data_IF_138308852080
#
_entry.id   IF_138308852080
#
_cell.length_a   1.000
_cell.length_b   1.000
_cell.length_c   1.000
_cell.angle_alpha   90.00
_cell.angle_beta   90.00
_cell.angle_gamma   90.00
#
_symmetry.space_group_name_H-M   'P 1'
#
loop_
_entity.id
_entity.type
_entity.pdbx_description
1 polymer ?
#
# COMPACT_ATOMS: atom_id res chain seq x y z
N UNK A 1 -9.31 -19.68 -58.15
CA UNK A 1 -8.39 -20.12 -56.94
C UNK A 1 -8.58 -18.32 -56.92
N UNK A 2 -9.52 -17.59 -55.99
CA UNK A 2 -9.33 -16.15 -55.51
C UNK A 2 -8.40 -16.52 -53.93
N UNK A 3 -6.59 -15.70 -54.22
CA UNK A 3 -6.18 -15.98 -53.16
C UNK A 3 -7.44 -14.51 -51.67
N UNK A 4 -7.46 -14.99 -50.75
CA UNK A 4 -8.57 -14.08 -49.72
C UNK A 4 -6.56 -13.79 -49.32
N UNK A 5 -6.89 -12.23 -49.08
CA UNK A 5 -5.86 -11.81 -48.74
C UNK A 5 -5.82 -11.92 -47.09
N UNK A 6 -5.25 -12.32 -46.62
CA UNK A 6 -5.03 -12.11 -44.99
C UNK A 6 -4.59 -10.71 -44.72
N UNK A 7 -5.50 -10.11 -44.46
CA UNK A 7 -5.53 -8.31 -43.88
C UNK A 7 -5.26 -8.69 -42.52
N UNK A 8 -3.95 -8.36 -42.49
CA UNK A 8 -3.19 -7.80 -41.18
C UNK A 8 -4.17 -6.73 -40.68
N UNK A 9 -5.32 -6.46 -39.86
CA UNK A 9 -5.99 -5.87 -38.96
C UNK A 9 -5.33 -5.63 -37.56
N UNK A 10 -4.44 -4.55 -37.68
CA UNK A 10 -3.79 -4.34 -36.67
C UNK A 10 -4.77 -3.56 -36.03
N UNK A 11 -5.46 -3.80 -34.99
CA UNK A 11 -6.62 -3.28 -34.24
C UNK A 11 -5.82 -1.53 -33.91
N UNK A 12 -6.38 -0.65 -34.10
CA UNK A 12 -5.80 0.30 -34.66
C UNK A 12 -6.53 1.15 -32.94
N UNK A 13 -5.60 0.59 -32.06
CA UNK A 13 -6.15 1.53 -30.76
C UNK A 13 -6.74 2.80 -30.82
N UNK A 14 -8.04 3.38 -30.41
CA UNK A 14 -8.78 4.46 -30.74
C UNK A 14 -8.64 5.04 -29.33
N UNK A 15 -8.36 6.54 -29.68
CA UNK A 15 -8.40 7.22 -28.27
C UNK A 15 -9.75 7.53 -27.54
N UNK A 16 -10.49 6.77 -28.21
CA UNK A 16 -11.75 6.79 -27.39
C UNK A 16 -12.05 5.82 -26.93
N UNK A 17 -10.97 4.22 -27.29
CA UNK A 17 -11.00 2.95 -26.76
C UNK A 17 -10.12 3.32 -25.52
N UNK A 18 -8.96 3.94 -25.66
CA UNK A 18 -8.05 3.94 -24.21
C UNK A 18 -8.58 4.90 -23.46
N UNK A 19 -9.13 5.87 -23.58
CA UNK A 19 -10.24 6.30 -22.31
C UNK A 19 -11.42 5.49 -21.79
N UNK A 20 -11.85 5.13 -22.22
CA UNK A 20 -12.94 3.80 -21.82
C UNK A 20 -11.57 2.98 -20.98
N UNK A 21 -10.68 1.73 -21.51
CA UNK A 21 -10.45 1.37 -20.74
C UNK A 21 -9.19 1.83 -19.43
N UNK A 22 -9.30 3.11 -19.70
CA UNK A 22 -8.47 3.46 -18.59
C UNK A 22 -9.66 4.32 -17.41
N UNK A 23 -10.50 3.99 -17.60
CA UNK A 23 -12.19 4.22 -16.99
C UNK A 23 -12.17 3.22 -15.96
N UNK A 24 -12.28 2.07 -16.97
CA UNK A 24 -12.07 0.53 -16.26
C UNK A 24 -11.15 0.18 -15.58
N UNK A 25 -9.88 0.33 -15.53
CA UNK A 25 -9.27 0.63 -15.23
C UNK A 25 -9.35 1.47 -13.35
N UNK A 26 -9.80 2.45 -13.67
CA UNK A 26 -9.92 3.43 -12.06
C UNK A 26 -11.01 2.65 -11.67
N UNK A 27 -12.28 1.86 -12.54
CA UNK A 27 -13.69 1.60 -11.59
C UNK A 27 -12.91 0.13 -10.80
N UNK A 28 -11.96 -0.68 -11.17
CA UNK A 28 -11.57 -2.02 -11.29
C UNK A 28 -10.35 -1.61 -9.74
N UNK A 29 -9.58 -0.30 -9.88
CA UNK A 29 -8.64 -0.08 -8.31
C UNK A 29 -9.77 0.89 -7.07
N UNK A 30 -10.66 0.87 -7.81
CA UNK A 30 -11.55 2.24 -6.31
C UNK A 30 -12.19 1.28 -5.55
N UNK A 31 -11.63 1.30 -4.18
CA UNK A 31 -12.28 0.58 -2.96
C UNK A 31 -13.32 0.42 -2.52
N UNK A 32 -14.50 1.40 -3.44
CA UNK A 32 -15.76 1.33 -3.16
C UNK A 32 -16.43 0.50 -4.58
N UNK A 33 -15.77 -0.14 -5.59
CA UNK A 33 -16.20 -0.89 -6.66
C UNK A 33 -16.93 -1.83 -5.71
N UNK A 34 -18.04 -2.64 -7.00
CA UNK A 34 -18.74 -3.79 -6.91
C UNK A 34 -17.84 -4.78 -7.18
N UNK A 35 -17.18 -4.29 -8.42
CA UNK A 35 -15.87 -5.51 -9.06
C UNK A 35 -14.32 -5.18 -8.91
N UNK A 36 -14.02 -5.28 -7.87
CA UNK A 36 -12.27 -5.29 -7.89
C UNK A 36 -11.42 -6.37 -8.10
N UNK A 37 -10.53 -5.81 -8.64
CA UNK A 37 -9.33 -6.89 -8.35
C UNK A 37 -8.86 -7.87 -6.95
N UNK A 38 -9.09 -8.56 -7.21
CA UNK A 38 -8.93 -9.51 -5.89
C UNK A 38 -7.25 -9.64 -5.85
N UNK A 39 -6.57 -10.31 -6.81
CA UNK A 39 -5.31 -10.59 -6.97
C UNK A 39 -4.75 -10.15 -8.28
N UNK A 40 -3.61 -9.53 -8.30
CA UNK A 40 -2.75 -8.75 -9.50
C UNK A 40 -2.46 -10.17 -10.81
N UNK A 41 -2.09 -11.35 -9.89
CA UNK A 41 -1.50 -12.01 -11.10
C UNK A 41 -2.40 -12.99 -12.09
N UNK A 42 -3.85 -13.08 -11.22
CA UNK A 42 -4.40 -13.90 -11.58
C UNK A 42 -5.45 -13.07 -12.56
N UNK A 43 -5.16 -11.42 -12.54
CA UNK A 43 -6.27 -10.94 -13.77
C UNK A 43 -5.56 -10.20 -14.36
N UNK A 44 -5.32 -11.40 -15.76
CA UNK A 44 -4.91 -11.33 -17.25
C UNK A 44 -6.13 -10.11 -18.18
N UNK A 45 -7.32 -9.58 -17.75
CA UNK A 45 -7.89 -8.82 -17.82
C UNK A 45 -7.65 -7.10 -17.92
N UNK A 46 -7.02 -6.97 -16.19
CA UNK A 46 -6.96 -5.93 -15.80
C UNK A 46 -5.35 -5.84 -16.39
N UNK A 47 -4.09 -6.70 -16.89
CA UNK A 47 -2.63 -6.71 -16.99
C UNK A 47 -3.10 -6.40 -18.68
N UNK A 48 -4.13 -6.77 -20.03
CA UNK A 48 -4.62 -6.54 -20.36
C UNK A 48 -4.91 -4.68 -20.89
N UNK A 49 -5.57 -4.68 -20.00
CA UNK A 49 -6.01 -3.09 -19.93
C UNK A 49 -4.96 -1.93 -19.59
N UNK A 50 -4.06 -2.41 -19.00
CA UNK A 50 -2.33 -1.54 -18.81
C UNK A 50 -1.88 -1.63 -19.90
N UNK A 51 -1.61 -2.92 -20.59
CA UNK A 51 -0.56 -2.68 -21.69
C UNK A 51 -1.31 -2.40 -22.83
N UNK A 52 -2.59 -2.43 -22.98
CA UNK A 52 -3.16 -1.77 -23.95
C UNK A 52 -3.06 -0.16 -23.89
N UNK A 53 -2.97 0.46 -22.72
CA UNK A 53 -2.88 1.82 -22.08
C UNK A 53 -1.53 2.01 -22.70
N UNK A 54 -0.55 1.53 -21.82
CA UNK A 54 0.91 1.51 -22.34
C UNK A 54 1.53 0.95 -23.88
N UNK A 55 0.76 0.56 -24.61
CA UNK A 55 1.06 -0.12 -26.18
C UNK A 55 1.04 1.43 -26.55
N UNK A 56 -0.65 1.72 -26.29
CA UNK A 56 -0.69 3.52 -26.81
C UNK A 56 -0.12 4.68 -26.25
N UNK A 57 0.60 4.76 -25.30
CA UNK A 57 0.92 5.97 -24.63
C UNK A 57 2.39 5.73 -25.52
N UNK A 58 3.30 4.54 -25.46
CA UNK A 58 4.70 4.28 -26.23
C UNK A 58 4.87 4.52 -27.55
N UNK A 59 3.54 3.88 -28.45
CA UNK A 59 3.40 3.96 -29.89
C UNK A 59 2.86 5.31 -30.50
N UNK A 60 2.03 5.86 -29.49
CA UNK A 60 1.57 6.97 -29.99
C UNK A 60 2.42 8.59 -30.40
N UNK A 61 3.43 8.86 -29.18
CA UNK A 61 4.21 9.99 -29.56
C UNK A 61 5.04 10.02 -30.47
N UNK A 62 5.19 8.76 -31.39
CA UNK A 62 5.77 9.24 -32.74
C UNK A 62 5.19 9.74 -33.67
N UNK A 63 3.48 10.55 -33.50
CA UNK A 63 2.69 10.93 -34.39
C UNK A 63 2.81 12.43 -34.10
N UNK A 64 3.06 13.57 -34.70
CA UNK A 64 3.69 14.64 -34.31
C UNK A 64 2.41 15.88 -33.28
N UNK A 65 1.72 15.00 -32.55
CA UNK A 65 0.92 15.15 -31.81
C UNK A 65 0.31 14.60 -30.97
N UNK A 66 0.56 14.43 -29.78
CA UNK A 66 -0.67 13.67 -28.69
C UNK A 66 -1.29 14.02 -28.04
N UNK A 67 -2.81 13.19 -28.06
CA UNK A 67 -3.90 13.44 -27.36
C UNK A 67 -3.75 13.97 -25.95
N UNK A 68 -4.46 15.18 -26.30
CA UNK A 68 -4.43 16.28 -24.09
C UNK A 68 -5.03 15.56 -23.62
N UNK A 69 -6.39 15.40 -23.73
CA UNK A 69 -7.12 13.98 -23.35
C UNK A 69 -6.74 12.73 -22.70
N UNK A 70 -6.25 12.11 -23.48
CA UNK A 70 -5.19 10.94 -23.18
C UNK A 70 -4.37 11.10 -22.19
N UNK A 71 -3.50 12.24 -22.00
CA UNK A 71 -2.50 12.55 -21.01
C UNK A 71 -2.98 12.86 -20.21
N UNK A 72 -4.27 13.88 -19.91
CA UNK A 72 -4.79 14.35 -18.91
C UNK A 72 -5.43 12.94 -18.21
N UNK A 73 -5.99 11.83 -18.67
CA UNK A 73 -6.70 11.22 -18.07
C UNK A 73 -5.88 10.15 -17.62
N UNK A 74 -4.78 9.70 -18.52
CA UNK A 74 -3.43 8.79 -17.82
C UNK A 74 -2.68 9.59 -16.53
N UNK A 75 -2.33 10.74 -16.75
CA UNK A 75 -2.22 11.66 -15.78
C UNK A 75 -2.39 11.11 -14.12
N UNK A 76 -4.20 11.21 -14.34
CA UNK A 76 -5.25 11.61 -12.92
C UNK A 76 -5.27 10.30 -12.91
N UNK A 77 -5.18 9.38 -13.89
CA UNK A 77 -5.23 7.82 -13.33
C UNK A 77 -4.14 7.19 -12.47
N UNK A 78 -2.60 7.71 -13.11
CA UNK A 78 -1.80 7.35 -11.91
C UNK A 78 -1.70 8.21 -10.71
N UNK A 79 -2.10 9.33 -10.84
CA UNK A 79 -2.16 10.13 -9.37
C UNK A 79 -3.52 9.75 -8.14
N UNK A 80 -4.23 9.50 -8.96
CA UNK A 80 -5.47 8.22 -8.41
C UNK A 80 -4.59 7.23 -7.47
N UNK A 81 -3.91 6.27 -8.47
CA UNK A 81 -3.44 4.92 -7.82
C UNK A 81 -2.28 5.53 -7.06
N UNK A 82 -1.58 6.25 -6.85
CA UNK A 82 -0.36 7.01 -6.57
C UNK A 82 -1.11 7.21 -5.29
N UNK A 83 -2.06 8.32 -4.86
CA UNK A 83 -3.39 8.16 -3.69
C UNK A 83 -3.98 7.19 -2.68
N UNK A 84 -3.87 6.48 -3.45
CA UNK A 84 -4.90 5.10 -3.22
C UNK A 84 -3.86 4.41 -1.97
N UNK A 85 -2.28 3.91 -3.39
CA UNK A 85 -1.71 3.60 -2.52
C UNK A 85 -1.07 4.05 -1.06
N UNK A 86 -0.94 5.27 -1.11
CA UNK A 86 -0.10 5.88 0.14
C UNK A 86 -1.23 5.46 1.21
N UNK A 87 -2.77 5.68 0.82
CA UNK A 87 -4.24 5.68 2.08
C UNK A 87 -3.74 4.19 2.70
N UNK A 88 -3.85 3.10 1.60
CA UNK A 88 -2.91 1.77 1.58
C UNK A 88 -2.52 1.69 2.69
N UNK A 89 -0.82 1.70 2.44
CA UNK A 89 -0.17 2.02 3.48
C UNK A 89 0.26 2.60 4.82
N UNK A 90 -0.85 4.37 4.82
CA UNK A 90 -1.45 4.23 6.29
C UNK A 90 -2.16 3.08 7.05
N UNK A 91 -2.87 2.52 6.42
CA UNK A 91 -3.85 0.91 6.83
C UNK A 91 -3.13 0.13 7.04
N UNK A 92 -2.10 -0.23 6.49
CA UNK A 92 -1.06 -1.44 6.65
C UNK A 92 -0.23 -1.06 8.39
N UNK A 93 0.16 0.32 8.07
CA UNK A 93 0.96 0.61 9.50
C UNK A 93 0.21 0.65 10.70
N UNK A 94 -1.33 0.95 10.51
CA UNK A 94 -2.24 0.82 11.60
C UNK A 94 -2.50 -0.83 12.04
N UNK A 95 -2.68 -1.30 11.22
CA UNK A 95 -2.68 -2.94 11.19
C UNK A 95 -1.79 -3.01 11.99
N UNK A 96 -0.21 -2.59 11.75
CA UNK A 96 0.94 -3.61 12.16
C UNK A 96 1.26 -3.02 13.52
N UNK A 97 0.60 -1.60 13.72
CA UNK A 97 0.57 -0.84 15.16
C UNK A 97 -0.42 -1.90 16.14
N UNK A 98 -1.49 -2.78 15.76
CA UNK A 98 -2.60 -3.09 16.47
C UNK A 98 -1.73 -4.59 16.50
N UNK A 99 -1.14 -5.36 15.67
CA UNK A 99 -0.46 -6.44 15.70
C UNK A 99 0.69 -6.42 17.08
N UNK A 100 1.54 -5.23 16.58
CA UNK A 100 2.54 -5.00 18.23
C UNK A 100 1.96 -5.17 19.26
N UNK A 101 1.03 -4.59 19.40
CA UNK A 101 0.04 -3.74 21.16
C UNK A 101 -0.12 -5.27 21.48
N UNK A 102 -0.85 -6.10 20.39
CA UNK A 102 -1.63 -7.42 20.26
C UNK A 102 -0.87 -8.65 20.56
N UNK A 103 1.05 -8.55 20.46
CA UNK A 103 2.15 -9.42 20.67
C UNK A 103 2.52 -8.94 22.32
N UNK A 104 2.68 -7.90 22.30
CA UNK A 104 3.27 -7.00 23.72
C UNK A 104 2.26 -8.18 24.84
N UNK A 105 0.67 -7.62 24.65
CA UNK A 105 -0.63 -8.06 25.47
C UNK A 105 -0.30 -9.48 25.10
N UNK A 106 -0.11 -10.30 24.29
CA UNK A 106 -0.29 -11.68 24.52
C UNK A 106 1.50 -12.24 25.56
N UNK A 107 2.47 -11.75 25.47
CA UNK A 107 3.74 -11.64 26.09
C UNK A 107 3.26 -11.23 27.61
N UNK A 108 2.82 -10.38 27.94
CA UNK A 108 1.84 -9.80 29.44
C UNK A 108 1.26 -11.05 29.75
N UNK A 109 0.28 -11.56 29.18
CA UNK A 109 -0.38 -12.51 29.39
C UNK A 109 -0.03 -13.75 29.64
N UNK A 110 1.57 -14.22 29.09
CA UNK A 110 1.97 -15.40 28.68
C UNK A 110 3.07 -15.07 30.08
N UNK A 111 3.65 -14.41 30.35
CA UNK A 111 4.37 -13.91 31.70
C UNK A 111 3.61 -13.99 33.08
N UNK A 112 2.38 -13.71 32.71
CA UNK A 112 1.26 -13.86 34.32
C UNK A 112 0.87 -15.06 34.01
N UNK A 113 0.48 -15.68 33.40
CA UNK A 113 0.06 -17.20 33.27
C UNK A 113 1.54 -18.09 34.00
N UNK A 114 3.07 -17.99 33.63
CA UNK A 114 4.00 -18.37 33.99
C UNK A 114 4.29 -17.96 35.12
N UNK A 115 4.35 -16.90 36.00
CA UNK A 115 4.34 -16.61 37.10
C UNK A 115 2.98 -17.46 38.07
N UNK A 116 2.16 -17.29 37.43
CA UNK A 116 1.06 -17.78 37.90
C UNK A 116 0.82 -19.37 38.23
N UNK A 117 1.40 -20.39 37.29
CA UNK A 117 1.30 -21.76 36.86
C UNK A 117 2.77 -21.48 38.55
N UNK A 118 4.13 -20.93 38.12
CA UNK A 118 5.07 -21.38 39.36
C UNK A 118 4.44 -20.85 40.48
N UNK A 119 3.76 -20.54 40.96
CA UNK A 119 2.98 -20.01 41.91
C UNK A 119 4.10 -18.96 43.08
N UNK A 120 5.01 -18.10 41.97
CA UNK A 120 5.58 -17.23 42.98
C UNK A 120 5.04 -16.24 43.92
N UNK A 121 5.90 -15.88 44.61
CA UNK A 121 4.67 -15.22 45.69
C UNK A 121 4.14 -13.95 45.56
N UNK A 122 4.81 -13.11 44.30
CA UNK A 122 4.07 -12.31 43.77
C UNK A 122 2.99 -12.68 42.70
N UNK A 123 2.35 -13.39 42.67
CA UNK A 123 1.71 -13.64 41.53
C UNK A 123 0.17 -13.27 41.42
N UNK A 124 -0.07 -12.89 42.92
CA UNK A 124 -1.59 -11.93 43.00
C UNK A 124 -1.36 -10.71 42.34
N UNK A 125 -0.17 -9.64 42.66
CA UNK A 125 0.11 -8.64 42.11
C UNK A 125 0.63 -8.56 40.30
N UNK A 126 1.05 -9.70 39.95
CA UNK A 126 0.99 -10.19 38.89
C UNK A 126 -0.06 -9.85 38.37
N UNK A 127 -1.33 -10.75 38.73
CA UNK A 127 -2.47 -10.48 38.13
C UNK A 127 -3.37 -9.34 38.26
N UNK A 128 -3.33 -8.35 39.41
CA UNK A 128 -3.45 -7.05 39.48
C UNK A 128 -2.97 -6.40 38.27
N UNK A 129 -1.43 -6.47 37.90
CA UNK A 129 -1.49 -5.82 36.95
C UNK A 129 -1.78 -5.80 35.67
N UNK A 130 -1.97 -6.93 35.26
CA UNK A 130 -3.01 -7.16 33.76
C UNK A 130 -4.43 -6.70 33.85
N UNK A 131 -4.81 -6.37 35.00
CA UNK A 131 -6.21 -6.10 35.30
C UNK A 131 -6.80 -5.25 34.42
N UNK A 132 -6.18 -4.01 34.15
CA UNK A 132 -6.32 -2.77 33.03
C UNK A 132 -6.45 -3.17 32.00
N UNK A 133 -5.53 -4.43 31.31
CA UNK A 133 -5.10 -4.43 29.72
C UNK A 133 -6.00 -5.58 29.49
N UNK A 134 -6.94 -6.75 30.07
CA UNK A 134 -7.88 -7.88 30.12
C UNK A 134 -8.80 -7.51 30.82
N UNK A 135 -9.66 -8.41 30.33
CA UNK A 135 -10.81 -8.05 30.78
C UNK A 135 -11.25 -8.99 31.82
N UNK A 136 -12.33 -9.26 32.89
CA UNK A 136 -12.58 -9.40 34.29
C UNK A 136 -12.40 -10.97 33.86
N UNK A 137 -12.92 -12.04 32.94
CA UNK A 137 -13.07 -13.46 32.77
C UNK A 137 -11.34 -13.65 32.48
N UNK A 138 -10.74 -13.21 32.25
CA UNK A 138 -9.67 -13.71 31.91
C UNK A 138 -8.23 -13.62 33.21
N UNK A 139 -8.68 -12.36 33.97
CA UNK A 139 -8.66 -12.45 35.38
C UNK A 139 -9.22 -13.10 36.66
N UNK A 140 -10.34 -13.67 36.03
CA UNK A 140 -10.69 -15.03 37.03
C UNK A 140 -10.01 -16.30 36.73
N UNK A 141 -10.17 -16.34 35.41
CA UNK A 141 -9.48 -17.47 34.90
C UNK A 141 -7.63 -17.54 35.39
N UNK A 142 -7.51 -16.88 35.47
CA UNK A 142 -5.65 -17.01 36.19
C UNK A 142 -5.44 -16.66 37.70
N UNK A 143 -6.38 -16.22 38.37
CA UNK A 143 -6.90 -16.25 39.77
C UNK A 143 -7.29 -17.50 40.24
N UNK A 144 -8.02 -18.32 39.69
CA UNK A 144 -8.42 -19.55 39.83
C UNK A 144 -7.26 -20.67 39.06
N UNK A 145 -6.45 -20.21 38.67
CA UNK A 145 -5.50 -21.04 38.32
C UNK A 145 -3.87 -21.51 39.75
N UNK A 146 -4.36 -19.85 39.85
CA UNK A 146 -3.20 -19.35 41.01
C UNK A 146 -3.50 -20.21 42.75
N UNK A 147 -4.69 -19.90 42.78
CA UNK A 147 -5.66 -20.46 43.88
C UNK A 147 -5.78 -22.62 43.79
N UNK A 148 -5.75 -22.79 42.78
CA UNK A 148 -6.07 -24.56 42.45
C UNK A 148 -4.38 -25.28 43.35
N UNK A 149 -4.37 -25.97 44.25
CA UNK A 149 -3.98 -26.73 44.65
C UNK A 149 -3.22 -28.10 43.73
N UNK A 150 -4.21 -29.06 42.79
CA UNK A 150 -3.97 -29.14 41.75
C UNK A 150 -3.76 -29.43 40.15
N UNK A 151 -2.89 -29.62 39.43
CA UNK A 151 -2.57 -29.24 38.50
C UNK A 151 -3.49 -30.14 37.48
N UNK A 152 -3.66 -31.40 38.17
CA UNK A 152 -4.36 -32.92 37.39
C UNK A 152 -6.00 -32.18 37.26
N UNK A 153 -6.59 -30.97 38.03
CA UNK A 153 -7.88 -31.20 38.14
C UNK A 153 -8.36 -30.69 36.92
N UNK A 154 -9.67 -30.96 35.93
CA UNK A 154 -10.04 -30.47 34.96
C UNK A 154 -10.10 -29.22 34.79
N UNK A 155 -10.65 -28.24 36.10
CA UNK A 155 -10.69 -27.21 35.93
C UNK A 155 -9.62 -26.18 35.68
N UNK A 156 -8.75 -26.85 36.12
CA UNK A 156 -7.37 -26.31 35.79
C UNK A 156 -6.55 -26.19 34.40
N UNK A 157 -6.57 -27.98 34.10
CA UNK A 157 -6.57 -27.71 32.61
C UNK A 157 -7.37 -26.78 31.51
N UNK A 158 -8.60 -27.11 31.71
CA UNK A 158 -9.53 -26.14 31.17
C UNK A 158 -9.15 -24.17 31.25
N UNK A 159 -8.91 -24.28 32.74
CA UNK A 159 -8.56 -23.11 32.86
C UNK A 159 -7.12 -22.57 32.08
N UNK A 160 -6.33 -23.05 31.77
CA UNK A 160 -4.91 -22.73 31.32
C UNK A 160 -4.93 -23.67 29.64
N UNK A 161 -6.07 -24.12 28.93
CA UNK A 161 -6.23 -24.02 27.65
C UNK A 161 -7.10 -22.90 27.06
N UNK A 162 -7.61 -22.21 28.20
CA UNK A 162 -8.56 -20.69 28.29
C UNK A 162 -7.69 -19.68 27.87
N UNK A 163 -6.44 -19.70 28.55
CA UNK A 163 -5.74 -18.41 28.59
C UNK A 163 -4.92 -18.42 27.29
N UNK A 164 -4.05 -20.12 27.05
CA UNK A 164 -3.28 -19.96 26.26
C UNK A 164 -3.62 -19.90 25.11
N UNK A 165 -5.16 -20.56 24.68
CA UNK A 165 -6.19 -20.05 23.55
C UNK A 165 -6.17 -18.62 23.57
N UNK A 166 -6.16 -18.09 24.28
CA UNK A 166 -6.13 -16.22 24.43
C UNK A 166 -4.99 -15.77 23.52
N UNK A 167 -4.05 -16.55 24.52
CA UNK A 167 -2.51 -15.89 23.76
C UNK A 167 -2.32 -16.10 22.37
N UNK A 168 -2.85 -17.31 21.88
CA UNK A 168 -2.13 -18.04 20.35
C UNK A 168 -3.24 -16.67 19.59
N UNK A 169 -4.74 -16.67 20.17
CA UNK A 169 -5.41 -15.66 19.26
C UNK A 169 -4.63 -14.28 19.11
N UNK A 170 -3.59 -13.46 20.34
CA UNK A 170 -3.17 -12.28 20.37
C UNK A 170 -1.96 -12.79 19.20
N UNK A 171 -1.63 -14.04 19.44
CA UNK A 171 -0.30 -13.92 18.57
C UNK A 171 -0.21 -14.15 17.30
N UNK A 172 -1.21 -14.97 16.69
CA UNK A 172 -1.33 -15.59 15.37
C UNK A 172 -1.97 -14.25 14.95
N UNK A 173 -2.96 -12.97 15.49
CA UNK A 173 -3.50 -12.32 14.76
C UNK A 173 -4.22 -12.19 13.36
N UNK A 174 -4.69 -13.67 13.37
CA UNK A 174 -4.91 -13.85 11.35
C UNK A 174 -5.92 -13.13 10.70
N UNK A 175 -7.17 -12.48 11.53
CA UNK A 175 -7.57 -11.25 10.95
C UNK A 175 -6.93 -10.23 10.36
N UNK A 176 -5.51 -9.48 11.47
CA UNK A 176 -4.79 -8.81 10.74
C UNK A 176 -4.17 -8.88 9.70
N UNK A 177 -3.86 -10.43 9.54
CA UNK A 177 -2.51 -11.02 8.49
C UNK A 177 -3.52 -11.04 6.95
N UNK A 178 -4.80 -11.82 7.29
CA UNK A 178 -5.73 -11.54 6.24
C UNK A 178 -5.86 -10.19 5.55
N UNK A 179 -6.18 -9.17 6.13
CA UNK A 179 -6.67 -7.92 5.76
C UNK A 179 -5.20 -7.32 5.46
N UNK A 180 -3.80 -7.58 6.17
CA UNK A 180 -3.04 -7.33 5.16
C UNK A 180 -2.17 -7.72 4.07
N UNK A 181 -2.71 -8.97 3.87
CA UNK A 181 -2.20 -9.78 2.62
C UNK A 181 -3.60 -9.26 1.48
N UNK A 182 -4.64 -8.45 1.26
CA UNK A 182 -5.68 -8.54 1.00
C UNK A 182 -4.67 -6.82 0.25
N UNK A 183 -4.71 -6.06 1.67
CA UNK A 183 -4.25 -4.55 1.07
C UNK A 183 -3.02 -4.60 0.45
N UNK A 184 -1.55 -5.59 0.52
CA UNK A 184 -0.56 -5.80 -0.27
C UNK A 184 -1.09 -6.06 -1.97
N UNK A 185 -1.80 -7.06 -1.82
CA UNK A 185 -2.07 -7.40 -2.88
C UNK A 185 -2.54 -5.88 -4.55
N UNK A 186 -3.67 -5.57 -3.76
CA UNK A 186 -4.30 -4.07 -4.00
C UNK A 186 -3.25 -3.63 -4.42
N UNK A 187 -2.09 -2.88 -3.12
CA UNK A 187 -0.87 -2.53 -3.48
C UNK A 187 -0.34 -2.46 -4.75
N UNK A 188 -0.03 -4.15 -4.90
CA UNK A 188 0.62 -4.60 -6.40
C UNK A 188 0.10 -3.95 -7.43
N UNK A 189 -1.40 -4.01 -7.69
CA UNK A 189 -1.90 -4.03 -9.04
C UNK A 189 -1.73 -2.36 -8.84
N UNK A 190 -1.83 -1.44 -7.92
CA UNK A 190 -1.81 0.16 -7.54
C UNK A 190 -0.03 0.64 -8.26
N UNK A 191 0.83 -0.28 -7.39
CA UNK A 191 1.87 -0.05 -8.11
C UNK A 191 2.13 -0.14 -9.69
N UNK A 192 1.85 -1.38 -9.88
CA UNK A 192 1.68 -1.75 -11.54
C UNK A 192 1.30 -1.09 -12.32
N UNK A 193 -0.04 0.27 -12.09
CA UNK A 193 -0.50 0.78 -12.93
C UNK A 193 0.84 2.07 -12.77
N UNK A 194 1.44 2.85 -11.61
CA UNK A 194 2.39 3.32 -11.59
C UNK A 194 3.69 3.01 -12.26
N UNK A 195 4.47 1.77 -12.15
CA UNK A 195 5.52 1.69 -13.17
C UNK A 195 4.99 2.07 -14.72
N UNK A 196 4.21 1.03 -15.12
CA UNK A 196 3.74 0.78 -16.43
C UNK A 196 3.41 1.93 -17.11
N UNK A 197 2.49 2.68 -16.66
CA UNK A 197 1.46 4.11 -16.97
C UNK A 197 2.90 4.95 -17.25
N UNK A 198 3.02 5.43 -16.05
CA UNK A 198 4.09 6.79 -15.15
C UNK A 198 5.70 6.95 -16.41
N UNK A 199 5.96 5.46 -16.54
CA UNK A 199 7.29 5.31 -17.72
C UNK A 199 7.10 5.70 -19.04
N UNK A 200 5.87 5.07 -19.20
CA UNK A 200 5.06 5.74 -20.48
C UNK A 200 4.60 6.87 -20.65
N UNK A 201 4.51 7.30 -19.85
CA UNK A 201 4.33 8.90 -19.94
C UNK A 201 5.14 9.92 -19.92
N UNK A 202 6.58 9.40 -19.07
CA UNK A 202 7.59 10.11 -19.37
C UNK A 202 8.39 10.50 -20.64
N UNK A 203 8.05 9.33 -21.73
CA UNK A 203 8.79 9.61 -22.97
C UNK A 203 7.69 10.43 -23.54
N UNK A 204 6.16 10.71 -23.56
CA UNK A 204 5.82 11.66 -24.20
C UNK A 204 6.27 13.26 -23.34
N UNK A 205 6.56 14.20 -24.53
CA UNK A 205 6.74 15.53 -24.55
C UNK A 205 5.42 15.82 -23.42
N UNK A 206 5.52 16.51 -22.65
CA UNK A 206 3.76 17.18 -21.66
C UNK A 206 3.66 18.31 -22.67
N UNK A 207 2.33 18.30 -23.16
CA UNK A 207 1.29 18.91 -24.15
C UNK A 207 2.18 20.06 -23.73
N UNK A 208 2.07 20.83 -24.96
CA UNK A 208 2.16 22.56 -24.53
C UNK A 208 1.02 22.83 -24.62
N UNK A 209 0.19 23.17 -23.48
CA UNK A 209 -0.86 23.87 -23.08
C UNK A 209 -0.65 25.21 -24.24
N UNK A 210 -1.75 25.29 -24.87
CA UNK A 210 -1.94 26.45 -26.03
C UNK A 210 -2.41 27.72 -24.82
N UNK A 211 -1.66 27.75 -23.71
CA UNK A 211 -2.04 28.74 -22.70
C UNK A 211 -1.56 30.06 -23.51
N UNK A 212 -2.06 30.37 -25.15
CA UNK A 212 -2.25 31.70 -25.39
C UNK A 212 -3.53 32.81 -24.78
N UNK A 213 -4.49 31.77 -23.63
CA UNK A 213 -5.34 32.64 -22.74
C UNK A 213 -4.79 32.52 -21.99
N UNK A 214 -3.99 32.28 -20.94
CA UNK A 214 -3.00 32.69 -19.77
C UNK A 214 -2.13 33.82 -19.73
N UNK A 215 -1.04 33.74 -21.38
CA UNK A 215 0.01 34.60 -21.38
C UNK A 215 -0.78 35.76 -22.12
N UNK A 216 -1.29 36.07 -22.46
CA UNK A 216 -2.38 37.20 -22.72
C UNK A 216 -2.86 38.47 -21.44
N UNK A 217 -3.54 37.33 -20.78
CA UNK A 217 -3.92 38.35 -19.63
C UNK A 217 -2.61 38.61 -18.55
N UNK A 218 -1.81 37.96 -18.92
CA UNK A 218 -0.18 38.37 -17.70
C UNK A 218 0.18 39.46 -18.30
N UNK A 219 0.53 39.64 -20.21
CA UNK A 219 0.83 40.51 -20.77
C UNK A 219 0.04 41.81 -20.90
N UNK A 220 -1.47 42.27 -20.97
CA UNK A 220 -2.37 43.31 -20.61
C UNK A 220 -2.04 44.07 -19.46
N UNK A 221 -1.15 43.33 -18.46
CA UNK A 221 -1.30 44.02 -17.16
C UNK A 221 0.53 44.52 -17.52
N UNK A 222 1.08 44.88 -18.34
CA UNK A 222 2.58 44.89 -17.93
C UNK A 222 2.73 46.87 -18.38
N UNK A 223 1.46 47.62 -18.89
CA UNK A 223 1.97 48.72 -19.38
C UNK A 223 0.72 49.27 -18.01
N UNK A 224 1.57 49.95 -17.06
CA UNK A 224 0.90 51.03 -16.47
C UNK A 224 1.88 51.31 -15.14
N UNK A 225 2.58 52.38 -15.17
CA UNK A 225 2.81 53.10 -13.65
C UNK A 225 3.34 53.14 -12.55
N UNK A 226 4.71 53.56 -11.60
CA UNK A 226 5.31 52.63 -10.82
C UNK A 226 4.91 53.13 -9.75
N UNK A 227 3.85 53.24 -8.74
CA UNK A 227 3.53 53.37 -8.29
C UNK A 227 2.26 52.67 -6.86
N UNK A 228 2.50 51.48 -7.50
CA UNK A 228 1.72 50.24 -6.48
C UNK A 228 2.72 49.31 -5.90
N UNK A 229 3.94 49.62 -5.81
CA UNK A 229 4.60 48.53 -5.26
C UNK A 229 4.86 48.40 -3.62
N UNK A 230 3.72 49.09 -3.27
CA UNK A 230 3.63 49.10 -1.79
C UNK A 230 2.69 47.97 -1.54
N UNK A 231 1.37 47.68 -1.87
CA UNK A 231 0.16 47.24 -1.75
C UNK A 231 0.30 45.66 -2.06
N UNK A 232 1.20 44.99 -2.95
CA UNK A 232 1.48 43.66 -2.97
C UNK A 232 2.53 43.19 -2.10
N UNK A 233 2.84 43.58 -1.79
CA UNK A 233 3.91 42.28 -0.67
C UNK A 233 2.70 41.62 0.65
N UNK A 234 1.96 42.11 0.50
CA UNK A 234 0.84 41.61 1.26
C UNK A 234 -0.14 40.32 0.90
N UNK A 235 0.19 40.20 -0.46
CA UNK A 235 -0.78 39.12 -1.23
C UNK A 235 0.27 38.08 -1.97
N UNK A 236 1.23 37.88 -1.02
CA UNK A 236 1.99 36.60 -1.66
C UNK A 236 0.93 35.80 -1.82
N UNK A 237 0.34 35.43 -2.82
CA UNK A 237 -0.12 34.14 -3.27
C UNK A 237 1.27 32.75 -3.66
N UNK A 238 1.26 32.31 -2.65
CA UNK A 238 2.43 31.17 -2.47
C UNK A 238 1.88 30.67 -3.94
N UNK A 239 3.02 30.76 -5.39
CA UNK A 239 2.91 29.65 -6.44
C UNK A 239 3.10 28.63 -6.13
N UNK A 240 2.36 27.56 -5.70
CA UNK A 240 2.70 25.81 -6.06
C UNK A 240 3.28 25.39 -6.85
N UNK A 241 4.30 24.47 -5.71
CA UNK A 241 5.30 23.53 -6.88
C UNK A 241 4.72 22.75 -7.55
N UNK A 242 5.48 22.65 -9.01
CA UNK A 242 4.76 21.67 -9.66
C UNK A 242 4.96 20.55 -9.28
N UNK A 243 3.59 20.03 -9.67
CA UNK A 243 3.08 18.43 -9.33
C UNK A 243 4.80 17.36 -9.72
N UNK A 244 5.07 17.57 -10.60
CA UNK A 244 6.31 16.44 -11.53
C UNK A 244 7.84 16.71 -10.45
N UNK A 245 7.58 18.10 -9.97
CA UNK A 245 8.60 18.31 -8.73
C UNK A 245 8.43 17.48 -7.51
N UNK A 246 7.12 17.25 -7.16
CA UNK A 246 6.88 17.04 -5.86
C UNK A 246 7.13 15.29 -6.36
N UNK A 247 7.06 14.54 -7.24
CA UNK A 247 6.67 13.46 -7.53
C UNK A 247 8.35 13.22 -7.88
N UNK A 248 9.15 13.65 -8.59
CA UNK A 248 10.85 13.86 -8.29
C UNK A 248 11.54 13.60 -7.01
N UNK A 249 11.24 14.81 -6.52
CA UNK A 249 11.65 15.20 -4.62
C UNK A 249 10.84 14.21 -3.71
N UNK A 250 9.67 13.47 -4.08
CA UNK A 250 9.50 12.53 -2.95
C UNK A 250 10.00 11.79 -2.81
N UNK A 251 10.25 11.64 -1.49
CA UNK A 251 11.10 10.51 -0.56
C UNK A 251 10.43 9.21 -0.69
N UNK A 252 9.68 8.76 -1.88
CA UNK A 252 8.85 7.65 -1.78
C UNK A 252 9.15 7.15 -3.12
N UNK A 253 9.30 7.51 -4.41
CA UNK A 253 10.07 6.89 -5.12
C UNK A 253 11.15 6.46 -4.77
N UNK A 254 12.36 6.84 -3.73
CA UNK A 254 13.41 6.28 -2.96
C UNK A 254 13.00 4.91 -1.98
N UNK A 255 11.65 5.42 -1.31
CA UNK A 255 10.35 4.32 -0.12
C UNK A 255 10.55 2.88 -1.20
N UNK A 256 9.91 3.01 -2.17
CA UNK A 256 9.44 2.11 -2.94
C UNK A 256 10.57 0.79 -3.53
N UNK A 257 12.15 1.97 -4.02
CA UNK A 257 13.06 1.52 -4.40
C UNK A 257 13.62 0.69 -3.42
N UNK A 258 13.71 1.15 -1.78
CA UNK A 258 14.19 0.70 -0.37
C UNK A 258 13.27 -0.49 -0.19
N UNK A 259 12.25 -0.83 -0.52
CA UNK A 259 11.45 -1.70 0.11
C UNK A 259 11.64 -3.14 -0.86
N UNK A 260 11.57 -3.08 -2.00
CA UNK A 260 11.96 -4.10 -3.24
C UNK A 260 13.59 -4.40 -2.87
N UNK A 261 14.58 -3.71 -2.24
CA UNK A 261 15.64 -4.03 -2.03
C UNK A 261 16.13 -4.46 -0.62
N UNK A 262 14.49 -4.66 0.16
CA UNK A 262 14.84 -5.15 1.72
C UNK A 262 14.00 -6.67 1.08
N UNK A 263 13.12 -6.70 -0.20
CA UNK A 263 12.21 -8.15 -0.34
C UNK A 263 13.58 -8.80 -0.97
N UNK A 264 14.63 -8.38 -1.71
CA UNK A 264 16.18 -9.20 -2.27
C UNK A 264 16.52 -9.63 -0.95
N UNK A 265 16.57 -9.06 -0.11
CA UNK A 265 17.65 -9.55 1.22
C UNK A 265 17.34 -10.39 2.20
N UNK A 266 15.95 -11.06 2.52
CA UNK A 266 15.36 -11.54 3.86
C UNK A 266 15.14 -13.00 2.71
N UNK A 267 15.77 -13.15 1.64
CA UNK A 267 15.37 -14.44 1.07
C UNK A 267 17.04 -14.91 0.61
N UNK A 268 17.91 -15.14 1.88
CA UNK A 268 18.91 -15.74 1.89
C UNK A 268 18.52 -17.00 2.99
N UNK A 269 18.32 -18.35 2.48
CA UNK A 269 17.95 -19.42 3.99
C UNK A 269 19.69 -19.21 4.65
N UNK A 270 19.84 -19.00 5.60
CA UNK A 270 21.24 -19.14 6.53
C UNK A 270 22.21 -20.47 6.06
N UNK A 271 22.78 -20.29 5.15
CA UNK A 271 23.63 -21.40 4.45
C UNK A 271 23.86 -22.10 5.94
N UNK A 272 23.90 -23.36 6.18
CA UNK A 272 24.74 -23.94 7.41
C UNK A 272 25.83 -23.95 7.56
N UNK A 273 26.35 -23.21 8.56
CA UNK A 273 27.99 -23.22 8.79
C UNK A 273 28.49 -24.71 9.06
N UNK A 274 29.53 -24.86 7.66
CA UNK A 274 30.18 -25.44 7.87
C UNK A 274 31.36 -25.83 8.85
N UNK A 275 30.76 -26.93 9.88
CA UNK A 275 31.73 -27.26 10.53
C UNK A 275 32.27 -29.22 10.27
N UNK A 276 33.26 -29.02 10.08
CA UNK A 276 34.19 -30.42 9.91
C UNK A 276 34.43 -31.03 8.99
N UNK A 277 35.46 -31.14 8.45
CA UNK A 277 36.57 -32.39 8.18
C UNK A 277 38.23 -31.99 7.94
N UNK A 278 38.45 -32.50 8.92
CA UNK A 278 39.54 -32.74 9.33
C UNK A 278 39.86 -33.68 8.44
N UNK A 279 41.10 -33.83 7.44
CA UNK A 279 42.22 -34.91 7.05
C UNK A 279 43.24 -34.50 6.81
N UNK A 280 44.17 -35.54 7.22
CA UNK A 280 45.68 -35.75 6.95
C UNK A 280 46.52 -34.15 7.48
#
# INVERSE_FOLDING_TARGET
>A
MSRSGIVNVRMVITEEKILSNMDKVQKLINPNSKKQIVQLEEDAFFKDLIESIKTYLIEYPKKKNFPKAVYKAAYELVEYATNQFEENTKKIEELIRQREKNIALANKLRETLEIVQNKEENWKEAVKSVSRDFPEDIIDTLSLIGRTKSTKSQNYQDAVKLINARIVNLESNLHIEIDMERIEDRSKALSYIGIEIADALKLIPTPQDDSNEVEAILNEIKEETPEEKTYFEQTRVEVKPSLWQRIKNSKIVRAISYAMKIKVVLQVPALPEGRGEQHN
#
